data_IF_040948460435
#
_entry.id   IF_040948460435
#
_cell.length_a   1.000
_cell.length_b   1.000
_cell.length_c   1.000
_cell.angle_alpha   90.00
_cell.angle_beta   90.00
_cell.angle_gamma   90.00
#
_symmetry.space_group_name_H-M   'P 1'
#
loop_
_entity.id
_entity.type
_entity.pdbx_description
1 polymer ?
#
# COMPACT_ATOMS: atom_id res chain seq x y z
N UNK A 1 -5.63 5.09 -7.31
CA UNK A 1 -6.60 4.42 -6.72
C UNK A 1 -7.16 5.90 -5.73
N UNK A 2 -6.33 6.01 -4.66
CA UNK A 2 -6.80 6.96 -3.64
C UNK A 2 -7.61 8.22 -4.00
N UNK A 3 -7.30 8.65 -5.00
CA UNK A 3 -7.63 9.92 -5.37
C UNK A 3 -9.00 9.91 -6.13
N UNK A 4 -9.43 8.92 -7.04
CA UNK A 4 -9.87 8.28 -8.08
C UNK A 4 -11.02 8.33 -7.28
N UNK A 5 -10.74 7.09 -5.69
CA UNK A 5 -12.09 6.61 -5.37
C UNK A 5 -12.71 7.65 -4.31
N UNK A 6 -11.64 8.50 -3.88
CA UNK A 6 -12.50 9.86 -3.34
C UNK A 6 -13.27 10.81 -3.95
N UNK A 7 -12.89 10.92 -5.09
CA UNK A 7 -13.97 11.53 -6.09
C UNK A 7 -15.21 11.14 -6.44
N UNK A 8 -14.96 9.81 -6.90
CA UNK A 8 -16.41 8.88 -7.04
C UNK A 8 -17.08 8.40 -5.50
N UNK A 9 -16.74 8.30 -4.72
CA UNK A 9 -17.69 8.19 -3.09
C UNK A 9 -17.90 10.05 -3.08
N UNK A 10 -17.68 10.97 -3.61
CA UNK A 10 -18.12 12.37 -3.38
C UNK A 10 -19.28 12.34 -4.17
N UNK A 11 -19.07 11.82 -5.59
CA UNK A 11 -20.02 11.94 -6.59
C UNK A 11 -21.45 10.86 -6.44
N UNK A 12 -21.19 10.13 -6.01
CA UNK A 12 -22.32 8.94 -5.12
C UNK A 12 -22.89 9.36 -4.48
N UNK A 13 -22.23 9.92 -3.19
CA UNK A 13 -22.53 9.97 -1.44
C UNK A 13 -22.90 11.72 -1.13
N UNK A 14 -23.80 12.81 -2.66
CA UNK A 14 -23.44 14.07 -2.48
C UNK A 14 -24.56 14.15 -0.97
N UNK A 15 -25.40 14.02 -0.38
CA UNK A 15 -25.35 13.88 0.85
C UNK A 15 -24.87 14.15 1.83
N UNK A 16 -24.09 13.73 2.04
CA UNK A 16 -22.36 13.99 2.61
C UNK A 16 -21.52 14.60 2.41
N UNK A 17 -21.83 15.90 3.11
CA UNK A 17 -21.37 16.81 2.79
C UNK A 17 -19.83 17.21 3.67
N UNK A 18 -19.59 16.42 4.71
CA UNK A 18 -18.49 16.23 4.87
C UNK A 18 -17.83 15.14 5.28
N UNK A 19 -17.02 13.78 4.94
CA UNK A 19 -16.63 12.80 5.38
C UNK A 19 -15.43 12.73 6.39
N UNK A 20 -14.68 13.94 6.47
CA UNK A 20 -14.27 14.16 7.69
C UNK A 20 -13.75 15.59 7.79
N UNK A 21 -13.25 15.66 9.55
CA UNK A 21 -12.43 17.03 9.68
C UNK A 21 -11.50 18.03 8.78
N UNK A 22 -10.71 17.10 7.83
CA UNK A 22 -9.96 17.57 7.39
C UNK A 22 -10.27 17.25 5.62
N UNK A 23 -11.55 17.35 4.98
CA UNK A 23 -12.56 17.34 4.03
C UNK A 23 -11.54 15.86 3.46
N UNK A 24 -10.58 15.16 3.79
CA UNK A 24 -9.69 14.21 3.03
C UNK A 24 -10.43 13.02 3.55
N UNK A 25 -10.86 12.14 2.55
CA UNK A 25 -11.30 10.94 2.58
C UNK A 25 -10.29 9.87 3.20
N UNK A 26 -9.22 9.63 2.65
CA UNK A 26 -8.02 9.14 2.95
C UNK A 26 -6.61 9.56 3.76
N UNK A 27 -5.87 9.12 4.42
CA UNK A 27 -4.63 9.57 4.93
C UNK A 27 -3.72 10.00 3.45
N UNK A 28 -2.93 10.93 4.14
CA UNK A 28 -1.87 10.88 2.73
C UNK A 28 -1.23 9.63 2.88
N UNK A 29 -0.60 8.96 3.65
CA UNK A 29 0.22 7.91 3.94
C UNK A 29 -0.27 6.52 2.66
N UNK A 30 0.77 5.84 2.38
CA UNK A 30 -0.28 4.59 1.51
C UNK A 30 1.24 3.53 2.40
N UNK A 31 0.85 2.24 2.46
CA UNK A 31 1.86 1.40 2.58
C UNK A 31 1.94 0.64 0.53
N UNK A 32 2.94 -0.40 0.95
CA UNK A 32 3.36 -0.65 -0.40
C UNK A 32 3.88 -1.66 0.22
N UNK A 33 4.09 -3.22 0.11
CA UNK A 33 5.17 -3.89 -0.04
C UNK A 33 4.91 -5.01 -1.42
N UNK A 34 6.35 -5.31 -2.24
CA UNK A 34 5.86 -6.24 -2.83
C UNK A 34 5.15 -7.77 -2.23
N UNK A 35 4.34 -8.53 -2.78
CA UNK A 35 4.12 -9.53 -2.73
C UNK A 35 4.50 -10.84 -3.43
N UNK A 36 6.03 -10.95 -3.40
CA UNK A 36 6.64 -11.63 -4.29
C UNK A 36 6.90 -12.68 -3.35
N UNK A 37 6.28 -14.18 -3.87
CA UNK A 37 7.13 -15.13 -3.53
C UNK A 37 7.94 -15.63 -3.08
N UNK A 38 9.10 -14.71 -2.65
CA UNK A 38 10.10 -15.02 -2.21
C UNK A 38 10.10 -15.54 -0.69
N UNK A 39 9.50 -16.65 -0.30
CA UNK A 39 9.69 -17.17 1.17
C UNK A 39 11.36 -16.74 1.73
N UNK A 40 10.72 -16.81 3.39
CA UNK A 40 12.35 -16.79 4.37
C UNK A 40 13.37 -17.54 3.78
N UNK A 41 12.35 -18.72 3.46
CA UNK A 41 13.65 -20.10 2.99
C UNK A 41 14.63 -19.33 1.80
N UNK A 42 13.64 -18.91 0.54
CA UNK A 42 14.34 -18.24 -0.62
C UNK A 42 15.90 -17.16 -0.03
N UNK A 43 15.23 -16.19 0.42
CA UNK A 43 15.85 -15.34 1.16
C UNK A 43 17.41 -15.74 1.98
N UNK A 44 17.05 -17.27 3.06
CA UNK A 44 18.07 -17.40 3.86
C UNK A 44 19.12 -18.08 2.55
N UNK A 45 18.90 -19.46 1.83
CA UNK A 45 19.50 -19.41 0.87
C UNK A 45 20.31 -18.56 0.31
N UNK A 46 19.98 -17.49 -0.60
CA UNK A 46 20.35 -16.21 -1.38
C UNK A 46 21.52 -16.00 0.06
N UNK A 47 21.47 -15.91 0.91
CA UNK A 47 22.72 -14.85 2.00
C UNK A 47 23.93 -16.15 2.47
N UNK A 48 23.34 -17.49 2.36
CA UNK A 48 24.48 -18.48 2.80
C UNK A 48 25.10 -18.59 1.32
N UNK A 49 24.41 -18.39 0.27
CA UNK A 49 25.32 -19.04 -0.99
C UNK A 49 26.25 -17.29 -1.48
N UNK A 50 25.80 -16.30 -0.77
CA UNK A 50 27.06 -14.85 -0.72
C UNK A 50 28.16 -15.57 0.46
N UNK A 51 28.15 -16.45 1.39
CA UNK A 51 28.78 -16.63 2.19
C UNK A 51 29.91 -17.89 1.76
N UNK A 52 30.24 -17.85 0.73
CA UNK A 52 31.50 -18.66 -0.26
C UNK A 52 32.06 -18.03 -1.22
N UNK A 53 32.32 -16.34 -0.80
CA UNK A 53 33.68 -15.72 -1.08
C UNK A 53 34.84 -16.44 -0.70
N UNK A 54 35.41 -17.23 -1.61
CA UNK A 54 37.13 -17.73 -1.42
C UNK A 54 38.27 -16.49 -1.37
#
# INVERSE_FOLDING_TARGET
LKSVSSRLLRQQNTHLRMQSKTGLLWSRSYFVCSTGGATIETFRAYVQSQSTSD
#
